data_IF_755513968788
#
_entry.id   IF_755513968788
#
_cell.length_a   1.000
_cell.length_b   1.000
_cell.length_c   1.000
_cell.angle_alpha   90.00
_cell.angle_beta   90.00
_cell.angle_gamma   90.00
#
_symmetry.space_group_name_H-M   'P 1'
#
loop_
_entity.id
_entity.type
_entity.pdbx_description
1 polymer ?
#
# COMPACT_ATOMS: atom_id res chain seq x y z
N UNK A 1 -2.89 -7.45 18.67
CA UNK A 1 -4.31 -8.25 18.15
C UNK A 1 -3.81 -9.64 18.67
N UNK A 2 -4.63 -10.79 19.30
CA UNK A 2 -4.76 -11.49 19.68
C UNK A 2 -6.09 -12.52 19.08
N UNK A 3 -5.32 -13.19 17.87
CA UNK A 3 -6.30 -13.79 17.55
C UNK A 3 -6.40 -15.41 17.55
N UNK A 4 -7.03 -16.39 17.89
CA UNK A 4 -7.33 -18.04 18.13
C UNK A 4 -8.41 -18.54 17.61
N UNK A 5 -8.13 -18.90 16.22
CA UNK A 5 -9.18 -20.31 15.71
C UNK A 5 -8.54 -21.57 16.28
N UNK A 6 -10.01 -22.01 16.61
CA UNK A 6 -10.16 -23.09 16.82
C UNK A 6 -10.45 -24.16 15.89
N UNK A 7 -9.25 -24.80 15.21
CA UNK A 7 -9.91 -25.84 14.39
C UNK A 7 -10.13 -27.00 15.45
N UNK A 8 -11.41 -27.56 14.70
CA UNK A 8 -11.48 -29.25 15.34
C UNK A 8 -10.09 -29.76 15.46
N UNK A 9 -10.22 -30.69 16.30
CA UNK A 9 -9.08 -31.61 17.17
C UNK A 9 -8.93 -33.13 15.94
N UNK A 10 -8.42 -32.49 14.83
CA UNK A 10 -7.92 -33.77 13.95
C UNK A 10 -6.68 -33.41 13.50
N UNK A 11 -6.08 -34.54 13.72
CA UNK A 11 -4.44 -35.31 14.34
C UNK A 11 -3.47 -35.13 12.68
N UNK A 12 -3.44 -33.80 12.02
CA UNK A 12 -2.94 -33.70 10.55
C UNK A 12 -1.50 -33.60 10.01
N UNK A 13 -0.66 -34.48 11.36
CA UNK A 13 0.91 -34.66 10.96
C UNK A 13 1.41 -35.23 9.69
N UNK A 14 0.68 -35.56 8.87
CA UNK A 14 1.08 -36.59 8.00
C UNK A 14 0.60 -35.74 6.48
N UNK A 15 0.24 -34.32 5.92
CA UNK A 15 -0.63 -33.86 5.06
C UNK A 15 0.49 -33.06 4.36
N UNK A 16 1.24 -32.32 5.18
CA UNK A 16 2.14 -31.16 4.67
C UNK A 16 2.91 -31.88 3.57
N UNK A 17 3.87 -33.59 3.78
CA UNK A 17 4.06 -34.28 2.92
C UNK A 17 3.63 -34.80 1.37
N UNK A 18 2.44 -34.64 1.31
CA UNK A 18 1.18 -34.70 -0.11
C UNK A 18 1.44 -33.11 -0.82
N UNK A 19 1.19 -32.46 -0.09
CA UNK A 19 0.87 -30.93 -1.23
C UNK A 19 2.42 -30.89 -1.57
N UNK A 20 4.14 -31.44 -1.60
CA UNK A 20 4.76 -31.11 -2.07
C UNK A 20 4.84 -32.71 -2.94
N UNK A 21 4.21 -33.52 -2.89
CA UNK A 21 4.63 -34.70 -3.73
C UNK A 21 3.33 -34.64 -4.76
N UNK A 22 2.06 -33.67 -4.94
CA UNK A 22 1.67 -34.03 -6.20
C UNK A 22 1.63 -32.92 -7.23
N UNK A 23 2.26 -33.50 -8.73
CA UNK A 23 2.75 -32.51 -9.69
C UNK A 23 1.71 -31.66 -10.44
N UNK A 24 -0.11 -32.11 -10.19
CA UNK A 24 -0.94 -31.47 -10.78
C UNK A 24 -1.37 -30.32 -9.92
N UNK A 25 -1.66 -29.63 -11.20
CA UNK A 25 -2.01 -28.14 -11.11
C UNK A 25 -3.60 -28.65 -10.56
N UNK A 26 -4.30 -29.28 -10.64
CA UNK A 26 -5.94 -29.90 -10.24
C UNK A 26 -5.87 -30.34 -8.49
N UNK A 27 -5.06 -30.64 -7.94
CA UNK A 27 -5.22 -30.84 -6.85
C UNK A 27 -5.11 -29.57 -5.67
N UNK A 28 -4.65 -28.71 -6.37
CA UNK A 28 -4.40 -27.49 -5.75
C UNK A 28 -5.36 -26.61 -5.69
N UNK A 29 -6.73 -26.37 -6.94
CA UNK A 29 -7.77 -26.14 -7.02
C UNK A 29 -8.78 -26.89 -6.16
N UNK A 30 -8.84 -28.09 -5.65
CA UNK A 30 -9.54 -29.14 -4.63
C UNK A 30 -9.05 -28.52 -3.17
N UNK A 31 -8.31 -27.98 -3.31
CA UNK A 31 -7.53 -27.78 -1.84
C UNK A 31 -7.87 -26.17 -1.44
N UNK A 32 -7.84 -25.41 -2.56
CA UNK A 32 -8.41 -23.47 -1.98
C UNK A 32 -9.70 -24.05 -1.80
N UNK A 33 -10.78 -24.90 -2.21
CA UNK A 33 -12.31 -24.96 -1.57
C UNK A 33 -12.54 -26.16 -0.98
N UNK A 34 -11.73 -26.63 0.19
CA UNK A 34 -11.24 -27.56 0.44
C UNK A 34 -12.09 -26.80 2.21
N UNK A 35 -13.11 -27.47 2.74
CA UNK A 35 -14.16 -26.87 3.84
C UNK A 35 -13.21 -26.37 5.05
N UNK A 36 -11.56 -26.96 5.16
CA UNK A 36 -11.50 -26.89 6.40
C UNK A 36 -10.98 -25.24 6.62
N UNK A 37 -10.85 -25.03 8.18
CA UNK A 37 -10.32 -23.55 8.16
C UNK A 37 -8.96 -23.75 8.29
N UNK A 38 -8.18 -22.55 7.78
CA UNK A 38 -7.19 -22.07 7.48
C UNK A 38 -6.76 -20.81 8.40
N UNK A 39 -5.69 -20.57 8.17
CA UNK A 39 -5.34 -19.07 8.74
C UNK A 39 -5.24 -18.09 7.48
N UNK A 40 -4.98 -18.54 6.30
CA UNK A 40 -5.15 -17.77 5.04
C UNK A 40 -6.74 -17.02 4.73
N UNK A 41 -7.55 -18.09 5.15
CA UNK A 41 -9.62 -17.79 5.38
C UNK A 41 -9.26 -16.73 6.19
N UNK A 42 -8.38 -15.81 7.08
CA UNK A 42 -9.26 -14.81 7.32
C UNK A 42 -8.22 -13.88 6.82
N UNK A 43 -9.56 -12.38 6.55
CA UNK A 43 -9.17 -11.33 6.55
C UNK A 43 -9.38 -9.93 7.52
N UNK A 44 -8.54 -9.10 7.78
CA UNK A 44 -8.73 -8.56 8.68
C UNK A 44 -8.83 -6.53 7.75
N UNK A 45 -9.64 -6.30 8.25
CA UNK A 45 -9.52 -4.82 7.98
C UNK A 45 -10.14 -3.44 9.01
N UNK A 46 -9.60 -2.41 8.88
CA UNK A 46 -9.74 -1.25 9.94
C UNK A 46 -9.94 -0.11 8.84
N UNK A 47 -11.27 -0.05 9.61
CA UNK A 47 -11.62 1.76 8.81
C UNK A 47 -11.79 2.66 9.88
N UNK A 48 -11.32 3.91 10.07
CA UNK A 48 -11.04 4.89 10.22
C UNK A 48 -12.05 5.82 10.64
N UNK A 49 -12.06 6.99 11.70
CA UNK A 49 -13.43 7.81 11.30
C UNK A 49 -13.78 8.54 10.53
N UNK A 50 -12.84 8.76 9.81
CA UNK A 50 -13.03 9.68 8.75
C UNK A 50 -13.55 8.89 7.26
N UNK A 51 -13.72 7.04 7.52
CA UNK A 51 -14.02 6.58 6.49
C UNK A 51 -13.44 5.89 6.02
N UNK A 52 -11.50 5.99 5.85
CA UNK A 52 -10.80 5.33 5.29
C UNK A 52 -10.64 4.01 5.70
N UNK A 53 -10.26 2.80 4.29
CA UNK A 53 -10.32 1.61 4.67
C UNK A 53 -8.61 1.22 4.22
N UNK A 54 -8.35 0.46 5.41
CA UNK A 54 -7.25 -0.67 5.03
C UNK A 54 -7.49 -1.53 5.63
N UNK A 55 -7.25 -2.85 4.14
CA UNK A 55 -6.96 -4.17 4.64
C UNK A 55 -5.59 -4.37 5.26
N UNK A 56 -5.45 -4.70 6.63
CA UNK A 56 -4.34 -5.23 7.36
C UNK A 56 -3.78 -6.51 7.01
N UNK A 57 -4.91 -7.44 7.03
CA UNK A 57 -4.38 -8.90 6.26
C UNK A 57 -5.34 -9.29 5.18
N UNK A 58 -4.66 -9.44 3.79
CA UNK A 58 -5.78 -9.82 2.75
C UNK A 58 -5.51 -11.41 3.16
N UNK A 59 -7.11 -11.92 2.47
CA UNK A 59 -6.91 -13.47 2.00
C UNK A 59 -5.57 -14.02 1.22
N UNK A 60 -5.36 -15.31 1.79
CA UNK A 60 -4.11 -15.39 1.62
C UNK A 60 -4.16 -17.29 1.02
N UNK A 61 -4.15 -17.23 -0.10
CA UNK A 61 -4.73 -18.81 -0.63
C UNK A 61 -4.03 -19.66 -0.28
N UNK A 62 -2.60 -19.29 -0.55
CA UNK A 62 -1.47 -20.46 -0.17
C UNK A 62 -1.10 -20.60 1.48
N UNK A 63 -1.74 -19.78 2.56
CA UNK A 63 -1.59 -20.09 4.00
C UNK A 63 -2.74 -21.58 4.67
N UNK A 64 -2.02 -22.29 4.31
CA UNK A 64 -2.77 -23.76 4.75
C UNK A 64 -2.59 -23.71 6.41
N UNK A 65 -2.09 -23.01 7.07
CA UNK A 65 -1.98 -23.34 8.59
C UNK A 65 -3.01 -23.41 9.24
N UNK A 66 -3.32 -24.31 9.92
CA UNK A 66 -4.80 -24.75 10.72
C UNK A 66 -4.66 -24.35 11.85
N UNK A 67 -3.79 -25.00 12.73
CA UNK A 67 -2.74 -24.87 13.75
C UNK A 67 -2.59 -23.94 14.30
N UNK A 68 -2.92 -22.80 13.65
CA UNK A 68 -2.18 -21.57 14.78
C UNK A 68 -2.85 -20.15 14.30
N UNK A 69 -3.13 -19.43 15.12
CA UNK A 69 -3.87 -18.28 14.72
C UNK A 69 -2.55 -16.88 14.90
N UNK A 70 -3.06 -15.83 14.59
CA UNK A 70 -2.03 -14.62 14.78
C UNK A 70 -2.28 -14.10 16.56
N UNK A 71 -1.20 -14.51 16.94
CA UNK A 71 -0.78 -14.23 18.47
C UNK A 71 0.39 -13.08 18.01
N UNK A 72 -0.43 -11.66 18.99
CA UNK A 72 -0.02 -10.92 19.14
C UNK A 72 0.83 -10.14 18.23
N UNK A 73 0.20 -10.34 16.80
CA UNK A 73 0.81 -9.73 15.94
C UNK A 73 0.69 -8.26 15.70
N UNK A 74 1.82 -8.28 14.88
CA UNK A 74 1.55 -6.35 14.91
C UNK A 74 1.46 -5.69 13.40
N UNK A 75 -0.33 -5.68 12.98
CA UNK A 75 -0.23 -5.38 11.97
C UNK A 75 0.00 -3.73 12.00
N UNK A 76 -0.25 -3.36 10.68
CA UNK A 76 0.24 -1.78 10.26
C UNK A 76 -0.46 -1.10 9.26
N UNK A 77 -0.41 0.18 9.13
CA UNK A 77 -1.01 0.84 7.78
C UNK A 77 -0.61 2.17 7.96
N UNK A 78 0.05 2.80 6.61
CA UNK A 78 -0.10 4.28 6.03
C UNK A 78 -1.10 5.02 5.49
N UNK A 79 -2.14 3.95 5.30
CA UNK A 79 -3.79 4.57 4.45
C UNK A 79 -4.00 6.12 5.70
N UNK A 80 -3.73 5.62 6.68
CA UNK A 80 -4.53 6.48 7.84
C UNK A 80 -4.02 7.91 7.94
N UNK A 81 -2.75 8.02 7.28
CA UNK A 81 -1.97 9.18 7.43
C UNK A 81 -2.52 10.41 7.32
N UNK A 82 -2.62 11.37 8.34
CA UNK A 82 -3.63 13.00 7.96
C UNK A 82 -4.23 13.09 8.94
N UNK A 83 -5.36 12.23 9.01
CA UNK A 83 -6.76 11.74 9.43
C UNK A 83 -6.44 12.40 10.78
N UNK A 84 -7.77 13.25 11.54
CA UNK A 84 -7.83 13.36 12.99
C UNK A 84 -8.50 11.97 13.52
N UNK A 85 -7.03 10.80 14.02
CA UNK A 85 -7.46 9.68 15.01
C UNK A 85 -9.00 9.50 15.89
N UNK A 86 -9.56 10.82 16.56
CA UNK A 86 -10.55 11.10 17.26
C UNK A 86 -12.19 10.50 16.42
N UNK A 87 -12.28 9.67 17.07
CA UNK A 87 -14.07 9.21 16.82
C UNK A 87 -13.81 7.29 16.77
N UNK A 88 -14.60 6.57 16.38
CA UNK A 88 -15.15 5.30 16.26
C UNK A 88 -13.97 4.94 14.84
N UNK A 89 -13.30 3.83 15.70
CA UNK A 89 -12.33 2.91 14.40
C UNK A 89 -13.14 1.74 14.62
N UNK A 90 -13.18 1.01 13.41
CA UNK A 90 -13.84 -0.21 12.99
C UNK A 90 -13.01 -1.30 12.32
N UNK A 91 -12.91 -2.64 13.26
CA UNK A 91 -12.43 -3.57 12.78
C UNK A 91 -13.21 -4.41 11.99
N UNK A 92 -13.02 -5.17 11.10
CA UNK A 92 -13.86 -5.61 10.35
C UNK A 92 -13.26 -7.43 10.38
N UNK A 93 -13.30 -8.26 10.59
CA UNK A 93 -12.36 -9.79 10.29
C UNK A 93 -13.85 -10.78 9.96
N UNK A 94 -13.17 -11.27 8.46
CA UNK A 94 -13.91 -11.72 7.58
C UNK A 94 -13.51 -13.15 7.75
N UNK A 95 -13.94 -14.18 7.53
CA UNK A 95 -13.63 -15.60 7.70
C UNK A 95 -14.02 -16.47 6.71
N UNK A 96 -13.56 -16.62 5.54
CA UNK A 96 -14.05 -17.65 4.49
C UNK A 96 -14.54 -18.69 4.35
N UNK A 97 -14.11 -19.80 5.19
CA UNK A 97 -14.17 -20.96 5.60
C UNK A 97 -15.35 -21.54 5.54
N UNK A 98 -15.82 -22.49 4.88
CA UNK A 98 -17.30 -22.91 4.78
C UNK A 98 -17.69 -23.49 6.39
N UNK A 99 -16.45 -23.87 7.06
CA UNK A 99 -16.46 -24.61 8.00
C UNK A 99 -15.52 -23.77 9.42
N UNK A 100 -15.78 -24.07 10.73
CA UNK A 100 -15.02 -23.74 11.66
C UNK A 100 -15.38 -21.98 12.37
N UNK A 101 -14.52 -21.43 12.92
CA UNK A 101 -14.95 -20.22 13.43
C UNK A 101 -13.38 -19.51 13.64
N UNK A 102 -13.74 -18.05 13.88
CA UNK A 102 -12.40 -17.55 13.94
C UNK A 102 -12.78 -16.07 15.25
N UNK A 103 -12.18 -16.34 16.30
CA UNK A 103 -12.47 -15.72 17.40
C UNK A 103 -11.41 -14.19 17.87
N UNK A 104 -11.23 -13.17 17.86
CA UNK A 104 -10.80 -12.10 18.32
C UNK A 104 -10.51 -12.29 19.82
N UNK A 105 -9.70 -12.56 20.25
CA UNK A 105 -9.40 -12.75 22.18
C UNK A 105 -9.24 -10.87 22.43
N UNK A 106 -8.33 -10.16 21.89
CA UNK A 106 -7.66 -9.57 22.30
C UNK A 106 -7.26 -8.56 21.02
N UNK A 107 -7.58 -6.91 21.06
CA UNK A 107 -7.52 -6.04 19.62
C UNK A 107 -6.94 -4.91 20.93
N UNK A 108 -5.93 -4.40 20.39
CA UNK A 108 -5.86 -2.74 20.67
C UNK A 108 -5.11 -2.29 19.17
N UNK A 109 -5.58 -0.91 19.39
CA UNK A 109 -4.59 -0.07 18.23
C UNK A 109 -3.66 1.11 18.81
N UNK A 110 -2.58 0.65 18.07
CA UNK A 110 -1.36 1.76 18.91
C UNK A 110 -1.54 3.02 17.67
N UNK A 111 -2.15 4.46 17.87
CA UNK A 111 -1.68 5.51 17.03
C UNK A 111 0.04 5.82 16.85
N UNK A 112 0.61 6.10 15.84
CA UNK A 112 1.49 6.84 16.00
C UNK A 112 1.60 7.91 15.07
N UNK A 113 1.54 9.23 15.67
CA UNK A 113 1.89 10.52 15.19
C UNK A 113 2.08 11.80 16.49
N UNK A 114 1.92 13.32 15.55
CA UNK A 114 2.56 14.44 16.11
C UNK A 114 1.07 15.04 17.06
N UNK A 115 0.95 15.55 17.97
CA UNK A 115 -0.27 16.06 18.95
C UNK A 115 -0.55 17.51 17.92
N UNK A 116 0.58 18.28 17.26
CA UNK A 116 0.65 19.38 16.48
C UNK A 116 0.43 19.26 15.44
N UNK A 117 0.03 20.22 14.13
CA UNK A 117 0.68 20.23 12.71
C UNK A 117 2.30 21.35 13.29
N UNK A 118 3.53 20.59 12.66
CA UNK A 118 4.74 21.19 13.07
C UNK A 118 4.67 22.37 12.09
N UNK A 119 5.31 23.39 12.64
CA UNK A 119 4.91 24.46 12.33
C UNK A 119 5.50 24.82 10.58
N UNK A 120 5.99 23.46 9.91
CA UNK A 120 6.76 23.32 8.44
C UNK A 120 5.39 23.32 7.58
N UNK A 121 4.31 22.77 8.42
CA UNK A 121 3.32 22.30 7.70
C UNK A 121 2.06 23.05 8.09
N UNK A 122 2.34 24.55 9.07
CA UNK A 122 1.50 25.32 9.36
C UNK A 122 1.48 26.66 7.78
N UNK A 123 2.56 26.66 7.55
CA UNK A 123 3.20 27.27 6.17
C UNK A 123 2.75 27.21 4.85
N UNK A 124 1.86 25.75 4.75
CA UNK A 124 1.39 25.44 3.88
C UNK A 124 0.47 26.76 3.26
N UNK A 125 0.44 27.41 1.99
CA UNK A 125 -0.38 28.21 1.84
C UNK A 125 -1.97 27.72 1.81
N UNK A 126 -2.75 28.52 2.06
CA UNK A 126 -4.33 28.32 1.98
C UNK A 126 -4.67 27.89 0.38
N UNK A 127 -4.16 28.36 -0.59
CA UNK A 127 -4.30 28.33 -1.86
C UNK A 127 -2.97 28.13 -2.77
N UNK A 128 -2.99 27.24 -3.67
CA UNK A 128 -2.17 26.75 -4.77
C UNK A 128 -2.11 28.03 -5.93
N UNK A 129 -1.14 28.26 -6.63
CA UNK A 129 -0.92 28.58 -7.25
C UNK A 129 -1.70 28.15 -8.78
N UNK A 130 -2.57 28.83 -9.14
CA UNK A 130 -3.73 28.27 -10.40
C UNK A 130 -3.39 27.62 -11.55
N UNK A 131 -1.83 27.60 -11.69
CA UNK A 131 -0.91 26.24 -12.80
C UNK A 131 -0.91 24.96 -12.12
N UNK A 132 -1.02 24.74 -10.70
CA UNK A 132 -1.13 23.45 -9.86
C UNK A 132 -2.65 22.52 -10.48
N UNK A 133 -2.31 21.43 -10.32
CA UNK A 133 -3.47 20.78 -10.21
C UNK A 133 -3.62 19.84 -9.51
N UNK A 134 -2.60 19.52 -8.30
CA UNK A 134 -2.63 18.80 -7.13
C UNK A 134 -1.78 19.23 -6.33
N UNK A 135 -1.96 20.00 -5.18
CA UNK A 135 -0.87 20.43 -3.69
C UNK A 135 -0.27 21.20 -3.98
N UNK A 136 0.67 22.35 -3.19
CA UNK A 136 1.49 22.55 -3.52
C UNK A 136 2.21 22.98 -1.62
N UNK A 137 3.28 22.99 -1.77
CA UNK A 137 4.28 23.38 -0.81
C UNK A 137 4.52 25.03 -0.09
N UNK A 138 4.10 25.93 -1.51
CA UNK A 138 4.55 27.19 -0.71
C UNK A 138 3.81 28.20 -1.76
N UNK A 139 3.85 29.14 -2.32
CA UNK A 139 2.90 29.87 -3.11
C UNK A 139 3.73 30.18 -4.11
N UNK A 140 3.31 30.35 -5.38
CA UNK A 140 4.26 30.03 -6.62
C UNK A 140 3.91 29.09 -7.27
N UNK A 141 4.31 28.89 -8.66
CA UNK A 141 4.32 27.92 -10.11
C UNK A 141 5.48 27.01 -9.88
N UNK A 142 6.17 27.07 -9.00
CA UNK A 142 7.16 26.35 -8.98
C UNK A 142 7.15 25.13 -8.05
N UNK A 143 6.14 25.37 -7.07
CA UNK A 143 5.95 25.01 -6.04
C UNK A 143 5.16 24.09 -5.77
N UNK A 144 4.12 23.57 -7.08
CA UNK A 144 2.92 23.12 -7.37
C UNK A 144 3.48 21.23 -7.13
N UNK A 145 3.15 20.44 -6.58
CA UNK A 145 3.03 19.11 -6.32
C UNK A 145 3.08 18.67 -7.96
N UNK A 146 2.10 18.53 -9.00
CA UNK A 146 1.64 18.36 -9.91
C UNK A 146 0.96 19.44 -10.72
N UNK A 147 1.78 19.57 -12.14
CA UNK A 147 1.24 21.09 -12.73
C UNK A 147 -0.05 20.33 -13.55
N UNK A 148 -0.53 21.26 -13.88
CA UNK A 148 -1.97 21.38 -15.09
C UNK A 148 -1.18 21.01 -16.17
N UNK A 149 -0.91 21.69 -16.78
CA UNK A 149 0.20 21.34 -18.10
C UNK A 149 1.50 21.11 -18.58
N UNK A 150 2.73 22.21 -18.12
CA UNK A 150 3.90 21.51 -17.95
C UNK A 150 4.88 21.90 -16.96
N UNK A 151 5.48 21.39 -16.71
CA UNK A 151 6.87 22.14 -16.00
C UNK A 151 7.97 22.20 -16.91
N UNK A 152 8.55 23.54 -16.62
CA UNK A 152 9.86 23.49 -16.86
C UNK A 152 11.07 23.03 -16.14
N UNK A 153 11.77 22.45 -16.99
CA UNK A 153 13.22 21.52 -16.53
C UNK A 153 13.66 22.27 -15.59
N UNK A 154 14.04 23.92 -15.77
CA UNK A 154 15.23 24.56 -15.42
C UNK A 154 14.85 25.33 -14.29
N UNK A 155 13.35 25.68 -14.35
CA UNK A 155 13.00 26.49 -12.97
C UNK A 155 12.35 25.57 -11.93
N UNK A 156 11.67 24.26 -12.63
CA UNK A 156 10.62 23.57 -12.19
C UNK A 156 9.05 24.28 -11.98
N UNK A 157 8.93 25.62 -12.52
CA UNK A 157 7.69 26.48 -12.75
C UNK A 157 6.70 25.35 -13.47
N UNK A 158 5.32 25.33 -13.01
CA UNK A 158 4.31 25.17 -14.05
C UNK A 158 3.82 26.01 -15.17
N UNK A 159 4.09 25.87 -15.85
CA UNK A 159 3.52 26.75 -17.12
C UNK A 159 2.06 26.40 -18.21
N UNK A 160 1.61 27.05 -18.44
CA UNK A 160 0.41 26.65 -19.51
C UNK A 160 0.79 25.95 -20.73
N UNK A 161 1.99 26.89 -21.27
CA UNK A 161 2.43 26.62 -23.06
C UNK A 161 4.03 26.61 -22.54
N UNK A 162 4.58 25.95 -23.15
CA UNK A 162 6.59 26.21 -23.36
C UNK A 162 6.65 27.36 -23.88
N UNK A 163 7.48 27.90 -23.30
CA UNK A 163 8.32 29.04 -23.69
C UNK A 163 8.91 29.04 -24.79
N UNK A 164 9.68 29.99 -25.34
CA UNK A 164 10.75 29.88 -27.00
C UNK A 164 11.88 29.45 -26.61
N UNK A 165 12.73 28.35 -27.56
CA UNK A 165 13.52 27.70 -27.09
C UNK A 165 13.31 26.52 -26.38
N UNK A 166 12.12 25.79 -26.04
CA UNK A 166 11.63 24.44 -25.13
C UNK A 166 10.24 24.28 -25.79
N UNK A 167 10.01 22.66 -26.36
CA UNK A 167 9.04 22.17 -26.27
C UNK A 167 8.33 21.35 -25.63
N UNK A 168 7.37 20.88 -25.57
CA UNK A 168 6.79 19.70 -24.93
C UNK A 168 6.95 18.38 -25.39
N UNK A 169 7.13 17.64 -23.83
CA UNK A 169 7.92 16.74 -24.09
C UNK A 169 7.62 15.95 -22.68
N UNK A 170 6.63 14.96 -22.76
CA UNK A 170 5.81 14.04 -21.29
C UNK A 170 6.22 15.17 -20.42
N UNK A 171 4.98 15.99 -20.19
CA UNK A 171 4.40 17.12 -19.21
C UNK A 171 5.51 17.96 -18.51
N UNK A 172 6.84 18.02 -19.27
CA UNK A 172 7.84 18.80 -19.03
C UNK A 172 7.69 20.01 -20.59
N UNK A 173 8.57 20.85 -20.30
CA UNK A 173 9.35 21.92 -21.44
C UNK A 173 11.21 21.55 -21.01
N UNK A 174 11.37 20.65 -21.99
CA UNK A 174 12.73 20.22 -22.52
C UNK A 174 13.29 21.53 -23.61
N UNK A 175 14.51 21.65 -23.41
CA UNK A 175 15.01 22.35 -24.45
C UNK A 175 15.81 20.98 -25.67
N UNK A 176 16.12 21.80 -27.02
CA UNK A 176 16.38 20.79 -27.62
C UNK A 176 17.83 20.82 -27.89
N UNK A 177 18.48 19.65 -27.14
CA UNK A 177 19.72 19.39 -26.99
C UNK A 177 19.81 19.64 -28.88
N UNK A 178 20.69 20.28 -29.48
CA UNK A 178 21.69 19.41 -30.83
C UNK A 178 22.38 18.20 -30.77
N UNK A 179 22.29 17.44 -29.68
CA UNK A 179 22.79 16.38 -29.65
C UNK A 179 22.00 15.12 -29.54
N UNK A 180 20.47 15.13 -29.44
CA UNK A 180 20.05 13.91 -29.09
C UNK A 180 19.53 13.43 -30.83
N UNK A 181 19.81 13.98 -32.09
CA UNK A 181 19.42 13.41 -33.08
C UNK A 181 19.76 11.57 -33.17
N UNK A 182 20.54 10.92 -32.12
CA UNK A 182 20.75 9.76 -32.66
C UNK A 182 20.44 9.03 -30.97
N UNK A 183 19.15 9.05 -30.74
CA UNK A 183 18.34 7.75 -30.29
C UNK A 183 18.19 7.13 -28.60
N UNK A 184 17.94 8.20 -27.96
CA UNK A 184 17.07 7.71 -26.68
C UNK A 184 16.19 7.15 -26.73
N UNK A 185 15.87 6.06 -27.24
CA UNK A 185 14.29 5.33 -27.00
C UNK A 185 14.26 5.09 -25.68
N UNK A 186 13.84 5.69 -24.34
CA UNK A 186 12.96 4.90 -24.02
C UNK A 186 12.71 3.38 -23.90
N UNK A 187 13.22 2.81 -23.74
CA UNK A 187 12.06 1.29 -23.59
C UNK A 187 10.99 1.01 -23.22
N UNK A 188 10.01 1.28 -24.15
CA UNK A 188 8.33 1.15 -23.61
C UNK A 188 8.02 -0.55 -23.18
N UNK A 189 9.38 -1.03 -22.69
CA UNK A 189 9.34 -2.34 -22.39
C UNK A 189 8.17 -2.30 -20.67
N UNK A 190 7.25 -2.37 -20.65
CA UNK A 190 6.15 -2.59 -19.23
C UNK A 190 7.64 -3.36 -18.79
N UNK A 191 8.08 -2.62 -17.81
CA UNK A 191 8.99 -3.55 -16.41
C UNK A 191 7.99 -3.67 -15.25
N UNK A 192 7.22 -4.92 -15.40
CA UNK A 192 6.92 -5.70 -14.66
C UNK A 192 8.00 -6.17 -13.70
N UNK A 193 8.32 -5.22 -12.77
CA UNK A 193 9.82 -5.70 -11.23
C UNK A 193 8.55 -6.56 -10.32
N UNK A 194 9.18 -7.47 -10.51
CA UNK A 194 9.49 -9.14 -9.54
C UNK A 194 10.20 -8.49 -8.69
N UNK A 195 9.10 -8.41 -6.93
CA UNK A 195 10.01 -8.54 -5.57
C UNK A 195 10.07 -9.46 -4.92
N UNK A 196 11.35 -10.38 -5.03
CA UNK A 196 11.24 -11.47 -4.62
C UNK A 196 11.69 -10.94 -3.27
N UNK A 197 10.72 -11.54 -2.13
CA UNK A 197 10.71 -11.19 -1.00
C UNK A 197 11.02 -12.00 -0.13
N UNK A 198 12.40 -12.60 -0.29
CA UNK A 198 13.37 -13.63 0.20
C UNK A 198 14.28 -12.45 1.11
N UNK A 199 14.07 -12.45 2.26
CA UNK A 199 14.38 -11.53 3.55
C UNK A 199 14.71 -10.26 3.11
N UNK A 200 13.52 -9.30 3.94
CA UNK A 200 13.91 -7.91 4.39
C UNK A 200 13.71 -8.14 5.68
N UNK A 201 14.97 -8.19 6.40
CA UNK A 201 14.35 -7.82 8.04
C UNK A 201 14.41 -6.73 8.18
N UNK A 202 13.23 -6.45 8.44
CA UNK A 202 12.47 -5.10 9.32
C UNK A 202 13.23 -4.20 9.91
N UNK A 203 13.59 -3.06 9.02
CA UNK A 203 14.61 -2.10 9.33
C UNK A 203 15.43 -1.07 8.68
N UNK A 204 14.15 -0.62 8.15
CA UNK A 204 14.17 1.18 7.48
C UNK A 204 13.56 1.95 8.31
N UNK A 205 14.21 2.28 9.07
CA UNK A 205 13.94 3.66 9.83
C UNK A 205 14.24 4.79 8.53
N UNK A 206 13.22 5.49 7.81
CA UNK A 206 13.16 6.74 7.12
C UNK A 206 12.30 7.37 7.14
N UNK A 207 12.02 8.96 7.70
CA UNK A 207 11.11 9.82 7.65
C UNK A 207 10.10 10.18 7.04
N UNK A 208 8.86 10.49 7.98
CA UNK A 208 8.17 11.46 8.12
C UNK A 208 8.58 12.92 7.30
N UNK A 209 7.86 13.50 6.09
CA UNK A 209 7.50 14.80 6.33
C UNK A 209 5.78 14.50 5.78
N UNK A 210 5.17 16.16 5.95
CA UNK A 210 4.32 16.26 5.67
C UNK A 210 4.47 17.33 4.65
#
# INVERSE_FOLDING_TARGET
>A
MRFTGYGAPYDYGDFYSELYSSDSGEDIYDWLQSPHPRRGDVEIELTSPAGTRSILLPNRDYDFVNTEGYDNWPFMSVHFWGEDPTGTWTLRTTFRASSGHIAVKDASVTMLGVAEVPISASTLPPSCHPTCVRGCHAEGPENCDACKNFRLISTLECVDDCPNGTHPFNKYCVIDSEDDVNGIQCPTDEVESYIDAKSVGLGVWQWLYW
#
